data_IF_787478207881
#
_entry.id   IF_787478207881
#
_cell.length_a   1.000
_cell.length_b   1.000
_cell.length_c   1.000
_cell.angle_alpha   90.00
_cell.angle_beta   90.00
_cell.angle_gamma   90.00
#
_symmetry.space_group_name_H-M   'P 1'
#
loop_
_entity.id
_entity.type
_entity.pdbx_description
1 polymer ?
#
# COMPACT_ATOMS: atom_id res chain seq x y z
N UNK A 1 16.78 2.06 0.71
CA UNK A 1 15.75 2.45 0.61
C UNK A 1 15.56 3.56 1.84
N UNK A 2 15.27 4.56 1.84
CA UNK A 2 14.71 5.22 2.57
C UNK A 2 13.90 5.03 3.89
N UNK A 3 13.86 5.44 4.87
CA UNK A 3 12.96 4.87 6.14
C UNK A 3 11.97 5.78 6.55
N UNK A 4 10.91 5.70 6.85
CA UNK A 4 9.89 6.75 7.14
C UNK A 4 9.87 7.51 8.40
N UNK A 5 9.67 8.46 8.11
CA UNK A 5 9.89 9.70 9.62
C UNK A 5 8.27 10.45 9.46
N UNK A 6 8.38 10.61 10.76
CA UNK A 6 7.20 11.77 11.10
C UNK A 6 6.94 12.83 9.88
N UNK A 7 5.71 13.07 9.54
CA UNK A 7 5.40 14.06 8.67
C UNK A 7 5.39 13.46 6.94
N UNK A 8 6.20 12.26 7.02
CA UNK A 8 5.95 11.84 5.77
C UNK A 8 4.49 11.00 5.03
N UNK A 9 4.53 11.03 3.49
CA UNK A 9 3.51 10.81 2.81
C UNK A 9 2.99 9.78 2.68
N UNK A 10 1.73 8.66 3.08
CA UNK A 10 1.43 7.75 3.19
C UNK A 10 -0.07 7.63 1.91
N UNK A 11 0.34 7.37 0.56
CA UNK A 11 -0.61 7.47 -0.22
C UNK A 11 -1.84 5.87 -0.13
N UNK A 12 -2.77 5.64 -0.14
CA UNK A 12 -3.48 4.67 -0.46
C UNK A 12 -4.08 3.70 -1.41
N UNK A 13 -3.65 2.89 -2.06
CA UNK A 13 -4.04 2.86 -3.47
C UNK A 13 -5.02 1.02 -2.89
N UNK A 14 -5.91 0.80 -4.04
CA UNK A 14 -6.55 -0.13 -4.04
C UNK A 14 -6.44 -1.17 -5.25
N UNK A 15 -5.32 -1.82 -5.53
CA UNK A 15 -4.73 -2.58 -7.09
C UNK A 15 -5.56 -3.76 -6.98
N UNK A 16 -6.68 -4.30 -5.72
CA UNK A 16 -6.79 -5.31 -5.84
C UNK A 16 -8.46 -5.30 -5.73
N UNK A 17 -9.29 -6.19 -4.18
CA UNK A 17 -9.98 -5.24 -3.80
C UNK A 17 -10.18 -3.82 -3.47
N UNK A 18 -11.59 -3.54 -3.73
CA UNK A 18 -11.81 -1.63 -3.14
C UNK A 18 -11.61 -2.01 -1.84
N UNK A 19 -11.70 -0.69 -1.36
CA UNK A 19 -12.37 0.02 0.26
C UNK A 19 -13.69 -0.58 0.60
N UNK A 20 -14.46 -1.06 -0.22
CA UNK A 20 -16.04 -1.59 -0.28
C UNK A 20 -16.33 -2.68 0.13
N UNK A 21 -15.58 -3.27 -0.32
CA UNK A 21 -14.79 -5.03 0.35
C UNK A 21 -14.68 -4.98 2.00
N UNK A 22 -14.19 -3.86 2.61
CA UNK A 22 -14.14 -3.91 3.58
C UNK A 22 -14.48 -2.86 4.74
N UNK A 23 -16.25 -2.47 3.71
CA UNK A 23 -17.05 -1.62 4.52
C UNK A 23 -16.85 -0.65 4.53
N UNK A 24 -16.07 0.25 3.21
CA UNK A 24 -16.45 1.30 3.22
C UNK A 24 -15.20 2.07 3.61
N UNK A 25 -15.07 3.84 3.53
CA UNK A 25 -13.97 4.44 4.41
C UNK A 25 -14.49 4.73 5.55
N UNK A 26 -15.47 4.09 5.84
CA UNK A 26 -16.20 4.77 7.69
C UNK A 26 -15.86 3.58 8.43
N UNK A 27 -15.89 2.71 8.11
CA UNK A 27 -15.43 1.14 8.45
C UNK A 27 -13.97 1.05 8.55
N UNK A 28 -12.95 1.55 7.97
CA UNK A 28 -11.75 1.73 8.05
C UNK A 28 -11.05 3.05 8.62
N UNK A 29 -11.90 4.19 9.14
CA UNK A 29 -11.50 5.64 9.81
C UNK A 29 -10.78 5.28 10.60
N UNK A 30 -10.64 4.42 11.32
CA UNK A 30 -9.96 4.23 12.49
C UNK A 30 -8.37 3.67 12.13
N UNK A 31 -7.93 3.19 10.94
CA UNK A 31 -6.63 3.06 9.96
C UNK A 31 -6.17 4.44 10.35
N UNK A 32 -6.99 5.02 9.53
CA UNK A 32 -6.27 6.22 9.26
C UNK A 32 -5.99 7.25 10.49
N UNK A 33 -6.50 7.01 10.95
CA UNK A 33 -6.10 8.01 12.86
C UNK A 33 -5.50 7.60 13.50
N UNK A 34 -4.71 6.27 13.45
CA UNK A 34 -3.96 5.54 13.65
C UNK A 34 -3.13 5.81 12.54
N UNK A 35 -2.60 5.58 11.61
CA UNK A 35 -1.50 6.23 10.68
C UNK A 35 -0.79 8.11 10.80
N UNK A 36 -2.43 8.28 11.67
CA UNK A 36 -1.73 9.90 11.23
C UNK A 36 -1.37 10.16 13.29
N UNK A 37 -1.55 9.28 13.99
CA UNK A 37 -1.25 9.30 15.13
C UNK A 37 -0.02 9.42 15.06
N UNK A 38 0.43 8.44 14.56
CA UNK A 38 2.10 7.92 14.78
C UNK A 38 2.91 9.18 14.04
N UNK A 39 1.96 10.14 13.30
CA UNK A 39 2.83 11.40 12.47
C UNK A 39 2.81 11.22 11.08
N UNK A 40 2.12 10.51 10.51
CA UNK A 40 2.20 10.47 8.52
C UNK A 40 0.80 11.23 8.74
N UNK A 41 1.21 11.73 7.17
CA UNK A 41 0.06 12.42 6.36
C UNK A 41 -0.41 11.00 5.58
N UNK A 42 -1.61 11.32 4.92
CA UNK A 42 -2.37 10.32 4.60
C UNK A 42 -3.20 10.49 3.07
N UNK A 43 -3.30 10.49 2.14
CA UNK A 43 -3.83 10.44 1.51
C UNK A 43 -4.87 9.27 0.57
N UNK A 44 -6.04 9.42 -0.41
CA UNK A 44 -6.15 7.62 -1.14
C UNK A 44 -6.22 8.35 -2.21
N UNK A 45 -5.99 7.34 -3.36
CA UNK A 45 -5.68 7.71 -4.55
C UNK A 45 -6.97 7.74 -5.47
N UNK A 46 -6.79 8.38 -6.42
CA UNK A 46 -8.24 8.83 -7.05
C UNK A 46 -9.62 7.60 -7.30
N UNK A 47 -8.87 6.60 -7.81
CA UNK A 47 -10.09 5.78 -8.05
C UNK A 47 -10.07 4.71 -6.76
N UNK A 48 -9.87 5.07 -5.28
CA UNK A 48 -9.60 4.27 -4.49
C UNK A 48 -10.91 3.00 -3.59
N UNK A 49 -12.37 3.97 -4.20
CA UNK A 49 -13.48 3.67 -4.15
C UNK A 49 -14.19 3.21 -5.25
N UNK A 50 -13.65 2.99 -5.87
CA UNK A 50 -14.39 2.40 -7.08
C UNK A 50 -14.57 1.13 -6.69
N UNK A 51 -15.92 0.60 -7.44
CA UNK A 51 -16.38 -1.06 -6.67
C UNK A 51 -17.20 -1.55 -7.87
N UNK A 52 -16.92 -2.82 -8.28
CA UNK A 52 -17.41 -3.64 -9.45
C UNK A 52 -18.25 -4.66 -9.06
N UNK A 53 -18.82 -5.59 -9.52
CA UNK A 53 -19.24 -7.12 -9.15
C UNK A 53 -18.44 -7.75 -8.64
N UNK A 54 -16.90 -7.20 -8.32
CA UNK A 54 -16.15 -8.73 -8.01
C UNK A 54 -15.57 -7.73 -6.77
N UNK A 55 -15.94 -7.07 -6.51
CA UNK A 55 -15.26 -5.91 -5.44
C UNK A 55 -13.80 -5.24 -5.61
N UNK A 56 -13.81 -5.09 -7.06
CA UNK A 56 -12.32 -4.83 -7.41
C UNK A 56 -13.20 -3.36 -8.58
N UNK A 57 -12.22 -2.69 -9.36
CA UNK A 57 -12.04 -1.89 -10.08
C UNK A 57 -11.35 -2.09 -11.34
N UNK A 58 -11.72 -1.53 -12.42
CA UNK A 58 -11.31 -1.68 -13.79
C UNK A 58 -9.93 -1.29 -13.69
N UNK A 59 -9.47 -2.08 -14.19
CA UNK A 59 -7.67 -2.67 -14.46
C UNK A 59 -7.19 -1.09 -14.99
N UNK A 60 -7.65 0.05 -16.33
CA UNK A 60 -6.79 1.20 -16.15
C UNK A 60 -6.97 1.81 -14.44
N UNK A 61 -8.09 2.08 -13.98
CA UNK A 61 -8.42 3.25 -13.09
C UNK A 61 -7.11 2.82 -11.72
N UNK A 62 -7.35 1.26 -11.65
CA UNK A 62 -5.96 0.89 -10.57
C UNK A 62 -4.99 0.68 -11.14
N UNK A 63 -4.19 0.61 -12.08
CA UNK A 63 -2.83 1.24 -12.75
C UNK A 63 -3.05 2.64 -13.18
N UNK A 64 -4.00 3.69 -13.07
CA UNK A 64 -3.33 4.82 -13.05
C UNK A 64 -2.86 5.29 -12.18
N UNK A 65 -3.53 5.26 -10.79
CA UNK A 65 -3.56 5.19 -9.18
C UNK A 65 -2.43 4.74 -8.59
N UNK A 66 -1.63 3.62 -9.56
CA UNK A 66 -0.41 3.37 -9.30
C UNK A 66 0.53 3.87 -9.67
N UNK A 67 0.46 3.96 -10.56
CA UNK A 67 1.89 4.78 -11.55
C UNK A 67 1.63 6.29 -11.01
N UNK A 68 0.20 6.75 -10.59
CA UNK A 68 0.06 8.24 -10.06
C UNK A 68 0.64 8.27 -8.83
N UNK A 69 1.23 7.36 -8.00
CA UNK A 69 1.63 6.67 -6.45
C UNK A 69 2.81 7.33 -6.53
N UNK A 70 3.65 6.15 -7.56
CA UNK A 70 4.84 6.15 -7.92
C UNK A 70 5.54 7.38 -8.35
N UNK A 71 4.60 8.14 -9.73
CA UNK A 71 5.05 9.36 -9.98
C UNK A 71 5.38 10.37 -8.96
N UNK A 72 4.16 10.94 -8.13
CA UNK A 72 4.16 11.68 -6.92
C UNK A 72 5.35 11.94 -5.78
N UNK A 73 6.42 12.61 -6.06
CA UNK A 73 7.51 13.09 -5.64
C UNK A 73 7.17 13.24 -4.17
N UNK A 74 6.05 13.61 -3.84
CA UNK A 74 5.38 14.06 -2.26
C UNK A 74 4.92 12.61 -1.80
N UNK A 75 4.69 11.56 -2.21
CA UNK A 75 4.74 10.07 -1.42
C UNK A 75 5.69 9.93 -1.34
N UNK A 76 6.07 9.64 0.02
CA UNK A 76 7.13 8.62 0.50
C UNK A 76 6.73 7.12 0.49
N UNK A 77 5.38 6.35 0.69
CA UNK A 77 5.33 5.51 0.74
C UNK A 77 3.99 4.76 0.07
N UNK A 78 3.34 3.57 -0.09
CA UNK A 78 2.31 3.18 -0.82
C UNK A 78 1.97 1.85 0.01
N UNK A 79 0.78 2.07 0.59
CA UNK A 79 0.42 0.98 1.08
C UNK A 79 -1.48 0.63 0.08
N UNK A 80 -1.43 -0.92 0.03
CA UNK A 80 -2.50 -1.24 -0.58
C UNK A 80 -3.16 -1.20 0.77
N UNK A 81 -4.93 -1.05 0.16
CA UNK A 81 -6.47 -0.94 0.89
C UNK A 81 -6.48 -2.03 1.45
N UNK A 82 -6.04 -3.46 0.78
CA UNK A 82 -6.72 -4.78 0.97
C UNK A 82 -6.22 -5.69 0.12
N UNK A 83 -5.62 -6.93 0.21
CA UNK A 83 -5.72 -8.02 -1.01
C UNK A 83 -7.21 -8.47 -1.54
N UNK A 84 -7.03 -9.19 -2.68
CA UNK A 84 -8.40 -9.74 -2.95
C UNK A 84 -8.02 -10.89 -3.80
N UNK A 85 -7.93 -11.16 -5.07
CA UNK A 85 -7.69 -12.22 -6.02
C UNK A 85 -7.06 -11.50 -7.73
N UNK A 86 -7.06 -10.31 -7.68
CA UNK A 86 -6.47 -10.13 -8.87
C UNK A 86 -5.58 -8.78 -9.33
N UNK A 87 -4.60 -9.05 -8.58
CA UNK A 87 -3.30 -8.15 -8.69
C UNK A 87 -2.61 -8.14 -9.89
N UNK A 88 -2.69 -9.32 -10.05
CA UNK A 88 -1.70 -10.05 -11.22
C UNK A 88 -2.57 -9.87 -12.76
N UNK A 89 -3.33 -8.85 -12.44
CA UNK A 89 -4.23 -8.28 -13.68
C UNK A 89 -3.57 -7.39 -14.59
N UNK A 90 -3.23 -6.91 -13.48
CA UNK A 90 -2.37 -5.56 -13.62
C UNK A 90 -0.90 -5.34 -14.58
N UNK A 91 -0.52 -6.75 -14.36
CA UNK A 91 1.36 -6.25 -14.94
C UNK A 91 1.66 -6.56 -15.93
N UNK A 92 0.90 -6.74 -16.79
CA UNK A 92 0.77 -6.42 -18.73
C UNK A 92 0.70 -5.05 -18.64
N UNK A 93 -0.37 -3.83 -17.46
CA UNK A 93 -0.30 -2.62 -17.92
C UNK A 93 0.74 -1.62 -17.68
N UNK A 94 1.83 -2.10 -16.27
CA UNK A 94 2.50 -1.45 -15.52
C UNK A 94 3.51 -0.86 -16.40
N UNK A 95 3.20 0.45 -16.33
CA UNK A 95 5.04 1.12 -16.43
C UNK A 95 6.19 0.44 -16.12
N UNK A 96 6.80 -0.28 -15.64
CA UNK A 96 8.00 -0.62 -14.72
C UNK A 96 9.11 0.40 -15.10
N UNK A 97 9.58 0.83 -15.65
CA UNK A 97 10.88 2.00 -15.86
C UNK A 97 10.05 3.13 -15.16
N UNK A 98 9.03 3.72 -14.96
CA UNK A 98 8.13 4.97 -14.28
C UNK A 98 8.46 4.68 -12.63
N UNK A 99 7.98 3.13 -12.78
CA UNK A 99 8.01 2.43 -11.08
C UNK A 99 9.70 2.61 -10.56
N UNK A 100 10.40 2.24 -11.26
CA UNK A 100 11.71 1.81 -11.52
C UNK A 100 12.82 3.11 -11.39
N UNK A 101 12.19 4.26 -11.58
CA UNK A 101 12.81 5.58 -12.02
C UNK A 101 12.27 6.48 -10.37
N UNK A 102 10.98 5.67 -9.53
CA UNK A 102 10.28 6.43 -8.41
C UNK A 102 10.36 5.69 -7.38
N UNK A 103 12.02 4.86 -6.91
CA UNK A 103 11.95 4.09 -5.52
C UNK A 103 11.29 4.83 -4.47
N UNK A 104 9.87 3.98 -3.94
CA UNK A 104 9.61 4.08 -2.17
C UNK A 104 8.79 2.79 -1.90
N UNK A 105 8.86 3.26 -0.44
CA UNK A 105 8.20 2.05 -0.32
C UNK A 105 6.67 1.39 -1.01
N UNK A 106 6.74 0.35 -1.45
CA UNK A 106 5.38 -0.56 -1.25
C UNK A 106 5.13 -1.72 -0.58
N UNK A 107 4.14 -1.63 0.10
CA UNK A 107 3.59 -2.57 1.46
C UNK A 107 1.95 -3.13 1.31
N UNK A 108 2.21 -4.28 1.21
CA UNK A 108 0.42 -5.23 1.37
C UNK A 108 0.96 -6.62 1.53
N UNK A 109 -0.26 -7.10 1.65
CA UNK A 109 0.04 -8.52 1.76
C UNK A 109 -1.39 -9.27 0.91
N UNK A 110 -0.86 -11.37 1.38
CA UNK A 110 -1.59 -11.80 0.41
C UNK A 110 -1.81 -11.23 -1.37
N UNK A 111 -2.70 -11.24 -1.65
CA UNK A 111 -2.78 -11.18 -3.34
C UNK A 111 -1.76 -9.89 -3.82
N UNK A 112 -1.70 -9.13 -3.34
CA UNK A 112 -0.93 -8.14 -3.83
C UNK A 112 0.89 -8.29 -3.68
N UNK A 113 1.10 -10.15 -3.04
CA UNK A 113 2.23 -10.63 -3.85
C UNK A 113 2.67 -10.41 -4.75
N UNK A 114 1.73 -10.62 -5.58
CA UNK A 114 1.70 -10.56 -7.42
C UNK A 114 2.35 -9.73 -7.55
N UNK A 115 2.10 -7.64 -7.10
CA UNK A 115 2.72 -6.86 -7.51
C UNK A 115 4.06 -6.66 -6.76
N UNK A 116 4.12 -7.28 -5.70
CA UNK A 116 5.17 -7.00 -4.46
C UNK A 116 6.69 -7.57 -5.29
N UNK A 117 6.50 -9.12 -6.05
CA UNK A 117 7.31 -9.87 -6.72
C UNK A 117 7.37 -8.80 -8.32
N UNK A 118 6.66 -8.86 -8.90
CA UNK A 118 6.70 -8.04 -9.98
C UNK A 118 7.83 -7.36 -9.83
N UNK A 119 7.11 -5.82 -9.28
CA UNK A 119 7.87 -4.72 -8.75
C UNK A 119 9.51 -4.79 -8.73
N UNK A 120 9.81 -5.77 -7.70
CA UNK A 120 10.71 -6.15 -7.58
C UNK A 120 11.73 -7.10 -8.54
N UNK A 121 11.35 -8.04 -9.17
CA UNK A 121 12.30 -8.51 -9.98
C UNK A 121 12.10 -7.80 -11.86
N UNK A 122 11.06 -6.52 -11.60
CA UNK A 122 11.58 -5.85 -13.14
C UNK A 122 12.32 -4.28 -12.54
N UNK A 123 12.65 -4.19 -11.37
CA UNK A 123 12.70 -2.68 -11.33
C UNK A 123 13.53 -3.33 -10.20
N UNK A 124 14.19 -4.28 -9.57
CA UNK A 124 15.12 -4.32 -8.13
C UNK A 124 14.92 -3.35 -6.81
N UNK A 125 13.98 -3.17 -6.82
CA UNK A 125 12.96 -1.98 -5.95
C UNK A 125 12.49 -2.96 -4.74
N UNK A 126 13.20 -3.25 -3.33
CA UNK A 126 12.32 -3.97 -2.46
C UNK A 126 11.30 -3.62 -2.33
N UNK A 127 10.15 -4.49 -1.87
CA UNK A 127 8.50 -4.00 -1.48
C UNK A 127 8.31 -4.60 -0.64
N UNK A 128 7.64 -4.91 0.27
CA UNK A 128 7.56 -5.36 1.49
C UNK A 128 5.96 -5.84 1.94
N UNK A 129 6.43 -7.30 2.29
CA UNK A 129 5.04 -8.12 2.58
C UNK A 129 4.86 -7.79 3.81
N UNK A 130 3.29 -6.96 4.53
CA UNK A 130 3.31 -6.60 5.02
C UNK A 130 1.65 -5.94 5.29
N UNK A 131 1.23 -5.39 6.29
CA UNK A 131 0.13 -4.52 6.86
C UNK A 131 -0.71 -4.18 5.89
N UNK A 132 -1.77 -4.14 5.32
CA UNK A 132 -2.81 -3.59 4.96
C UNK A 132 -3.41 -2.69 5.33
N UNK A 133 -3.79 -1.14 4.31
CA UNK A 133 -4.46 0.19 5.48
C UNK A 133 -5.44 -0.65 6.05
N UNK A 134 -6.32 -1.81 5.81
CA UNK A 134 -7.76 -1.95 6.93
C UNK A 134 -7.26 -2.83 7.62
N UNK A 135 -6.19 -3.25 7.46
CA UNK A 135 -5.52 -4.25 8.39
C UNK A 135 -5.07 -3.25 9.94
N UNK A 136 -4.35 -2.43 9.56
CA UNK A 136 -3.94 -1.22 11.01
C UNK A 136 -5.13 -1.09 11.63
N UNK A 137 -6.27 -0.82 11.59
CA UNK A 137 -7.68 -0.82 12.61
C UNK A 137 -7.60 -1.73 13.21
N UNK A 138 -7.07 -3.06 13.05
CA UNK A 138 -6.92 -4.05 14.31
C UNK A 138 -5.91 -4.36 14.79
N UNK A 139 -4.58 -3.52 14.24
CA UNK A 139 -3.43 -3.61 15.13
C UNK A 139 -3.59 -2.76 16.39
N UNK A 140 -2.90 -3.97 17.70
CA UNK A 140 -3.10 -3.64 18.96
C UNK A 140 -2.13 -2.17 18.91
N UNK A 141 -2.01 -1.08 19.82
CA UNK A 141 -0.91 -0.55 20.34
C UNK A 141 0.75 -1.12 20.67
N UNK A 142 0.10 -2.18 21.00
CA UNK A 142 1.82 -3.24 21.21
C UNK A 142 2.17 -3.58 20.04
N UNK A 143 1.54 -3.68 18.93
CA UNK A 143 1.76 -4.06 17.13
C UNK A 143 2.56 -2.45 17.05
N UNK A 144 2.07 -1.47 17.32
CA UNK A 144 2.53 0.00 17.24
C UNK A 144 3.64 -0.03 17.33
N UNK A 145 3.88 -0.76 19.26
CA UNK A 145 5.30 -1.06 19.96
C UNK A 145 6.47 -1.93 19.26
N UNK A 146 5.64 -2.75 18.49
CA UNK A 146 6.81 -3.41 17.61
C UNK A 146 7.44 -2.78 16.00
N UNK A 147 6.02 -1.69 15.50
CA UNK A 147 6.69 -1.12 14.34
C UNK A 147 8.25 -0.02 15.29
N UNK A 148 8.10 0.34 16.21
CA UNK A 148 9.05 1.10 16.88
C UNK A 148 10.03 0.43 17.31
N UNK A 149 9.89 -0.89 17.62
CA UNK A 149 10.91 -1.86 18.65
C UNK A 149 11.99 -2.54 16.91
N UNK A 150 11.17 -2.58 15.75
CA UNK A 150 12.07 -2.78 14.94
C UNK A 150 12.82 -1.60 13.76
N UNK A 151 12.35 -0.46 14.88
CA UNK A 151 14.09 0.48 14.60
C UNK A 151 15.41 0.15 15.65
N UNK A 152 15.01 -0.61 16.45
CA UNK A 152 16.36 -1.10 17.15
C UNK A 152 16.35 -2.30 17.15
N UNK A 153 15.69 -3.22 16.85
CA UNK A 153 16.23 -4.31 16.55
C UNK A 153 16.62 -5.17 14.81
N UNK A 154 16.79 -5.55 14.50
CA UNK A 154 16.92 -6.54 13.40
C UNK A 154 15.86 -7.75 13.47
N UNK A 155 15.19 -7.85 12.52
CA UNK A 155 14.42 -9.28 12.95
C UNK A 155 12.97 -8.99 13.48
N UNK A 156 11.98 -8.85 12.48
CA UNK A 156 11.21 -10.12 12.20
C UNK A 156 9.64 -9.02 11.40
N UNK A 157 10.32 -8.79 10.00
CA UNK A 157 9.70 -8.97 9.09
C UNK A 157 10.22 -8.95 7.71
N UNK A 158 11.25 -9.62 7.87
CA UNK A 158 12.46 -9.98 6.52
C UNK A 158 12.88 -11.15 6.51
N UNK A 159 12.11 -12.55 6.18
CA UNK A 159 13.03 -13.54 5.68
C UNK A 159 12.34 -13.47 4.11
#
# INVERSE_FOLDING_TARGET
MKKLKKGDHIRIVSPSSSIERVGGFEANLAAKEKLENLGFKLSFSEHYFENDMFDSAPIASRVADLEAAFADESVDAILTTIGGFNCNELLPYLDFDLIAQNPKIFCGYSDTTALLNAIYAKTGIQTYMGPSYSSIKILSNKTGELIKASEKSEVFLLS
#
